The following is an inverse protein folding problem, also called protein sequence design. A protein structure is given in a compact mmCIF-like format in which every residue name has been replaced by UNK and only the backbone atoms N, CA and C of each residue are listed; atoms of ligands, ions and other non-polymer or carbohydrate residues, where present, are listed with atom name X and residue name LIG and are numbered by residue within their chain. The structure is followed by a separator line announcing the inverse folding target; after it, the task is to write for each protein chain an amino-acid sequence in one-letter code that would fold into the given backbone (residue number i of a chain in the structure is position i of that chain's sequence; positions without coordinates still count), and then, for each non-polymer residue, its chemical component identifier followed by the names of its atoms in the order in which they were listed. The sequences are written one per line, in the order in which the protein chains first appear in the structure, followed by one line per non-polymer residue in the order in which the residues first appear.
data_IF_170054370608
#
_entry.id   IF_170054370608
#
_cell.length_a   1.000
_cell.length_b   1.000
_cell.length_c   1.000
_cell.angle_alpha   90.00
_cell.angle_beta   90.00
_cell.angle_gamma   90.00
#
_symmetry.space_group_name_H-M   'P 1'
#
loop_
_entity.id
_entity.type
_entity.pdbx_description
1 polymer ?
#
# COMPACT_ATOMS: atom_id res chain seq x y z
N UNK A 1 -19.71 -9.56 -14.32
CA UNK A 1 -18.15 -10.74 -14.37
C UNK A 1 -17.87 -9.78 -13.35
N UNK A 2 -16.95 -10.12 -12.52
CA UNK A 2 -15.43 -9.15 -12.28
C UNK A 2 -14.59 -10.14 -12.86
N UNK A 3 -13.10 -8.67 -12.67
CA UNK A 3 -12.10 -9.25 -13.27
C UNK A 3 -10.69 -8.62 -11.99
N UNK A 4 -9.76 -9.98 -11.88
CA UNK A 4 -8.46 -9.17 -11.14
C UNK A 4 -7.44 -9.56 -12.29
N UNK A 5 -6.60 -8.42 -12.62
CA UNK A 5 -5.66 -8.30 -13.29
C UNK A 5 -3.95 -8.00 -12.26
N UNK A 6 -3.67 -8.94 -12.55
CA UNK A 6 -2.24 -9.41 -11.60
C UNK A 6 -2.37 -10.69 -10.27
N UNK A 7 -1.99 -11.14 -10.14
CA UNK A 7 -2.57 -12.18 -8.95
C UNK A 7 -1.24 -12.91 -8.28
N UNK A 8 -0.38 -11.42 -7.75
CA UNK A 8 0.37 -11.40 -6.79
C UNK A 8 -0.27 -11.34 -5.16
N UNK A 9 -0.12 -11.22 -4.07
CA UNK A 9 -0.53 -10.92 -2.86
C UNK A 9 -1.50 -10.28 -2.95
N UNK A 10 -2.01 -8.98 -3.51
CA UNK A 10 -3.29 -8.22 -3.47
C UNK A 10 -4.65 -9.18 -4.24
N UNK A 11 -4.12 -9.63 -5.54
CA UNK A 11 -5.20 -10.36 -6.41
C UNK A 11 -5.51 -11.46 -5.97
N UNK A 12 -4.42 -12.20 -5.05
CA UNK A 12 -5.22 -13.54 -4.37
C UNK A 12 -5.64 -12.80 -3.80
N UNK A 13 -6.26 -11.96 -2.53
CA UNK A 13 -6.49 -11.41 -1.36
C UNK A 13 -8.17 -10.88 -1.94
N UNK A 14 -8.23 -9.85 -3.49
CA UNK A 14 -9.22 -10.06 -3.90
C UNK A 14 -10.00 -11.34 -4.13
N UNK A 15 -9.11 -12.46 -4.42
CA UNK A 15 -9.75 -13.40 -5.30
C UNK A 15 -10.13 -14.27 -4.32
N UNK A 16 -10.36 -14.55 -2.83
CA UNK A 16 -10.11 -14.74 -1.56
C UNK A 16 -12.04 -14.14 -1.05
N UNK A 17 -11.68 -12.72 -1.56
CA UNK A 17 -13.18 -11.74 -1.42
C UNK A 17 -14.37 -11.81 -2.68
N UNK A 18 -13.86 -12.60 -3.50
CA UNK A 18 -14.56 -12.46 -4.81
C UNK A 18 -14.56 -13.95 -5.33
N UNK A 19 -14.99 -15.00 -4.89
CA UNK A 19 -14.30 -16.33 -5.61
C UNK A 19 -14.44 -16.27 -6.77
N UNK A 20 -15.80 -15.79 -7.52
CA UNK A 20 -15.86 -15.61 -8.65
C UNK A 20 -15.38 -15.36 -9.58
N UNK A 21 -14.53 -14.09 -9.14
CA UNK A 21 -13.70 -13.21 -10.09
C UNK A 21 -13.08 -14.10 -11.08
N UNK A 22 -12.42 -13.66 -12.18
CA UNK A 22 -11.36 -14.30 -13.49
C UNK A 22 -10.36 -13.34 -13.08
N UNK A 23 -9.17 -14.06 -13.24
CA UNK A 23 -7.91 -13.74 -13.25
C UNK A 23 -7.36 -13.48 -14.60
N UNK A 24 -6.71 -12.27 -14.86
CA UNK A 24 -5.69 -11.93 -16.11
C UNK A 24 -4.58 -11.53 -15.22
N UNK A 25 -3.41 -12.92 -15.23
CA UNK A 25 -2.31 -12.49 -15.20
C UNK A 25 -1.38 -13.06 -16.29
N UNK A 26 -0.19 -12.23 -17.27
CA UNK A 26 -0.12 -13.09 -18.00
C UNK A 26 1.35 -13.69 -17.76
N UNK A 27 2.02 -13.43 -16.50
CA UNK A 27 3.08 -14.12 -15.97
C UNK A 27 2.81 -15.25 -15.22
N UNK A 28 1.73 -15.42 -15.26
CA UNK A 28 1.17 -16.90 -14.37
C UNK A 28 0.76 -17.78 -15.42
N UNK A 29 0.88 -17.28 -17.10
CA UNK A 29 -0.10 -18.05 -17.86
C UNK A 29 -1.25 -18.13 -17.72
N UNK A 30 -1.96 -17.09 -17.15
CA UNK A 30 -3.97 -16.95 -16.93
C UNK A 30 -4.39 -15.86 -17.79
N UNK A 31 -5.49 -15.94 -18.97
CA UNK A 31 -6.09 -15.36 -19.64
C UNK A 31 -7.18 -15.11 -19.65
N UNK A 32 -7.74 -13.73 -19.30
CA UNK A 32 -8.99 -13.43 -19.29
C UNK A 32 -9.23 -12.01 -20.42
N UNK A 33 -10.02 -12.13 -21.81
CA UNK A 33 -9.53 -10.90 -22.66
C UNK A 33 -11.19 -10.56 -22.63
N UNK A 34 -12.05 -11.08 -22.25
CA UNK A 34 -13.65 -10.77 -21.95
C UNK A 34 -13.85 -9.63 -20.97
N UNK A 35 -14.77 -8.74 -21.79
CA UNK A 35 -14.91 -7.29 -20.83
C UNK A 35 -15.83 -7.63 -19.67
N UNK A 36 -15.07 -6.67 -18.39
CA UNK A 36 -15.92 -6.98 -17.13
C UNK A 36 -16.46 -5.55 -16.57
N UNK A 37 -17.77 -5.90 -15.87
CA UNK A 37 -18.17 -4.48 -15.54
C UNK A 37 -17.30 -3.87 -14.20
N UNK A 38 -16.33 -4.86 -13.36
CA UNK A 38 -15.95 -4.51 -12.41
C UNK A 38 -14.64 -4.78 -12.46
N UNK A 39 -13.18 -4.28 -12.89
CA UNK A 39 -11.78 -5.16 -12.86
C UNK A 39 -10.82 -4.38 -12.01
N UNK A 40 -10.79 -5.31 -11.14
CA UNK A 40 -9.58 -4.88 -10.00
C UNK A 40 -8.24 -4.79 -10.34
N UNK A 41 -7.17 -4.06 -10.27
CA UNK A 41 -6.17 -3.50 -10.93
C UNK A 41 -4.68 -4.15 -9.75
N UNK A 42 -4.28 -4.98 -9.61
CA UNK A 42 -3.17 -5.36 -8.46
C UNK A 42 -1.75 -5.53 -9.17
N UNK A 43 -1.61 -4.84 -10.06
CA UNK A 43 -0.07 -5.21 -10.96
C UNK A 43 0.91 -4.45 -10.09
N UNK A 44 2.00 -4.83 -10.23
CA UNK A 44 3.24 -4.22 -9.44
C UNK A 44 3.54 -2.74 -10.08
N UNK A 45 3.92 -1.62 -9.09
CA UNK A 45 4.39 -0.22 -9.38
C UNK A 45 5.69 -0.52 -8.97
N UNK A 46 7.18 -0.36 -9.63
CA UNK A 46 8.11 -1.14 -9.28
C UNK A 46 9.30 0.54 -9.47
N UNK A 47 9.50 0.88 -8.50
CA UNK A 47 10.69 1.89 -8.26
C UNK A 47 11.64 1.41 -9.52
N UNK A 48 11.66 2.98 -10.20
CA UNK A 48 12.70 3.07 -11.65
C UNK A 48 13.30 4.28 -11.91
N UNK A 49 14.63 4.41 -11.49
CA UNK A 49 15.13 5.58 -11.65
C UNK A 49 14.88 6.13 -10.49
N UNK A 50 14.59 6.05 -9.11
CA UNK A 50 13.90 7.05 -8.21
C UNK A 50 12.51 7.64 -8.25
N UNK A 51 11.81 6.87 -9.14
CA UNK A 51 10.25 7.11 -9.19
C UNK A 51 9.68 5.96 -9.44
N UNK A 52 8.22 6.23 -8.69
CA UNK A 52 7.14 5.11 -9.17
C UNK A 52 7.06 4.95 -10.25
N UNK A 53 7.36 3.51 -11.10
CA UNK A 53 6.54 3.47 -12.16
C UNK A 53 5.35 2.77 -12.33
N UNK A 54 4.60 3.69 -12.81
CA UNK A 54 2.84 3.22 -13.16
C UNK A 54 2.69 2.81 -14.22
N UNK A 55 3.44 3.06 -15.21
CA UNK A 55 3.11 2.72 -16.65
C UNK A 55 2.45 1.30 -16.98
N UNK A 56 2.77 0.13 -16.34
CA UNK A 56 1.81 -0.96 -16.03
C UNK A 56 0.33 -0.43 -15.62
N UNK A 57 0.18 0.05 -14.90
CA UNK A 57 -1.29 0.13 -14.82
C UNK A 57 -1.99 1.06 -15.53
N UNK A 58 -1.15 2.45 -16.01
CA UNK A 58 -1.61 2.96 -17.05
C UNK A 58 -1.94 2.30 -18.32
N UNK A 59 -0.98 1.37 -18.94
CA UNK A 59 -0.86 0.60 -20.02
C UNK A 59 -1.80 0.13 -20.40
N UNK A 60 -2.34 -0.99 -19.21
CA UNK A 60 -3.04 -2.12 -18.94
C UNK A 60 -4.34 -1.52 -18.94
N UNK A 61 -4.98 -0.41 -18.26
CA UNK A 61 -6.09 0.40 -18.14
C UNK A 61 -6.59 1.15 -19.72
N UNK A 62 -5.61 1.64 -20.23
CA UNK A 62 -5.70 2.13 -21.84
C UNK A 62 -5.64 1.27 -22.73
N UNK A 63 -5.02 -0.18 -22.52
CA UNK A 63 -5.47 -1.28 -23.94
C UNK A 63 -6.60 -1.60 -23.93
N UNK A 64 -6.97 -2.30 -22.21
CA UNK A 64 -8.39 -2.80 -21.77
C UNK A 64 -9.98 -1.65 -21.68
N UNK A 65 -10.89 -2.45 -22.26
CA UNK A 65 -12.18 -1.74 -22.07
C UNK A 65 -13.27 -1.94 -21.02
N UNK A 66 -12.56 -2.63 -19.82
CA UNK A 66 -14.06 -2.77 -18.66
C UNK A 66 -14.80 -1.93 -18.22
N UNK A 67 -15.74 -2.01 -17.51
CA UNK A 67 -17.14 -0.66 -17.27
C UNK A 67 -15.99 0.08 -15.95
N UNK A 68 -15.75 -0.34 -15.30
CA UNK A 68 -15.50 0.47 -13.63
C UNK A 68 -13.59 -0.25 -13.58
N UNK A 69 -12.81 0.23 -13.66
CA UNK A 69 -11.47 -0.11 -12.77
C UNK A 69 -11.29 0.26 -11.38
N UNK A 70 -11.16 -0.57 -10.41
CA UNK A 70 -10.22 -0.15 -9.07
C UNK A 70 -9.30 -0.27 -8.89
N UNK A 71 -8.25 0.41 -8.81
CA UNK A 71 -7.24 0.69 -9.08
C UNK A 71 -6.33 0.37 -7.16
N UNK A 72 -5.77 -0.79 -6.81
CA UNK A 72 -5.13 -1.69 -5.50
C UNK A 72 -3.67 -1.35 -5.59
N UNK A 73 -3.02 -1.22 -6.87
CA UNK A 73 -1.85 -0.93 -7.13
C UNK A 73 -1.29 0.69 -6.34
N UNK A 74 0.24 0.91 -5.87
CA UNK A 74 0.25 1.69 -5.63
C UNK A 74 -0.15 3.00 -6.75
N UNK A 75 0.11 4.22 -6.56
CA UNK A 75 0.40 4.98 -7.97
C UNK A 75 0.48 6.41 -7.61
N UNK A 76 1.12 7.06 -8.56
CA UNK A 76 1.46 8.84 -7.97
C UNK A 76 0.13 9.81 -8.14
N UNK A 77 0.32 10.38 -7.28
CA UNK A 77 -0.80 11.23 -7.23
C UNK A 77 -1.36 11.84 -8.61
N UNK A 78 -2.35 11.97 -8.93
CA UNK A 78 -2.62 12.16 -10.28
C UNK A 78 -3.05 11.68 -11.25
N UNK A 79 -2.50 9.97 -10.82
CA UNK A 79 -2.51 9.08 -11.81
C UNK A 79 -4.66 8.53 -12.18
N UNK A 80 -5.14 8.56 -11.47
CA UNK A 80 -6.45 8.49 -11.60
C UNK A 80 -7.09 9.84 -12.37
N UNK A 81 -7.36 10.69 -12.33
CA UNK A 81 -7.62 11.53 -12.47
C UNK A 81 -7.30 12.10 -14.20
N UNK A 82 -5.65 11.82 -14.13
CA UNK A 82 -5.26 11.60 -15.86
C UNK A 82 -6.29 10.48 -16.55
N UNK A 83 -5.93 8.93 -15.96
CA UNK A 83 -7.01 7.75 -16.45
C UNK A 83 -8.48 8.35 -17.15
N UNK A 84 -8.74 9.05 -16.16
CA UNK A 84 -10.52 9.37 -15.94
C UNK A 84 -10.67 10.61 -17.42
N UNK A 85 -9.55 11.59 -17.58
CA UNK A 85 -9.53 12.35 -18.90
C UNK A 85 -9.48 11.45 -20.21
N UNK A 86 -8.90 10.47 -20.19
CA UNK A 86 -8.89 9.44 -21.14
C UNK A 86 -10.50 8.54 -21.01
N UNK A 87 -11.42 9.33 -20.25
CA UNK A 87 -12.71 8.71 -20.76
C UNK A 87 -12.76 7.21 -19.70
N UNK A 88 -11.82 6.36 -18.78
CA UNK A 88 -11.75 5.86 -18.24
C UNK A 88 -12.25 5.86 -16.63
N UNK A 89 -13.25 4.79 -16.40
CA UNK A 89 -14.20 4.92 -15.29
C UNK A 89 -12.88 4.15 -14.20
N UNK A 90 -12.72 5.12 -13.52
CA UNK A 90 -11.84 4.31 -11.93
C UNK A 90 -12.42 4.66 -10.35
N UNK A 91 -11.61 3.88 -9.38
CA UNK A 91 -11.73 4.06 -8.38
C UNK A 91 -10.64 3.64 -7.84
N UNK A 92 -9.45 4.74 -7.17
CA UNK A 92 -8.83 4.41 -6.14
C UNK A 92 -8.86 3.81 -5.05
N UNK A 93 -8.49 3.04 -4.71
CA UNK A 93 -8.96 1.80 -3.24
C UNK A 93 -7.34 1.21 -2.74
N UNK A 94 -6.83 2.42 -1.82
CA UNK A 94 -6.00 1.88 -1.36
C UNK A 94 -5.03 0.22 -0.91
N UNK A 95 -4.49 0.02 -0.87
CA UNK A 95 -4.27 -1.38 -0.21
C UNK A 95 -3.28 -1.16 0.65
N UNK A 96 -3.56 -1.77 2.35
CA UNK A 96 -2.56 -2.11 3.00
C UNK A 96 -2.64 -3.57 3.68
N UNK A 97 -2.73 -4.21 2.84
CA UNK A 97 -2.89 -5.70 3.21
C UNK A 97 -1.17 -6.14 3.43
N UNK A 98 -0.88 -6.58 4.81
CA UNK A 98 0.57 -6.90 5.02
C UNK A 98 0.96 -8.50 4.23
N UNK A 99 2.27 -8.60 4.02
CA UNK A 99 2.73 -10.21 3.18
C UNK A 99 3.08 -10.62 4.14
N UNK A 100 2.87 -10.60 5.43
CA UNK A 100 3.48 -11.48 6.55
C UNK A 100 1.75 -11.88 7.59
N UNK A 101 2.37 -13.23 7.67
CA UNK A 101 1.18 -13.89 8.41
C UNK A 101 0.79 -13.12 9.64
N UNK A 102 1.64 -12.29 10.53
CA UNK A 102 1.65 -11.93 11.97
C UNK A 102 1.27 -10.31 11.63
N UNK A 103 1.08 -10.24 10.52
CA UNK A 103 1.02 -8.38 10.02
C UNK A 103 -0.54 -8.27 10.43
N UNK A 104 -0.74 -7.47 10.93
CA UNK A 104 -2.31 -7.04 11.74
C UNK A 104 -3.35 -6.61 10.60
N UNK A 105 -3.16 -6.75 9.31
CA UNK A 105 -3.55 -6.31 8.07
C UNK A 105 -3.67 -7.74 7.19
N UNK A 106 -2.80 -8.98 7.85
CA UNK A 106 -3.26 -9.80 6.76
C UNK A 106 -4.23 -10.71 6.20
N UNK A 107 -5.52 -10.52 6.96
CA UNK A 107 -7.05 -10.66 6.12
C UNK A 107 -7.68 -9.56 5.41
N UNK A 108 -8.10 -10.00 4.28
CA UNK A 108 -8.85 -8.81 3.56
C UNK A 108 -10.12 -9.19 4.64
N UNK A 109 -10.59 -9.80 4.61
CA UNK A 109 -12.20 -10.53 5.16
C UNK A 109 -12.40 -9.88 6.76
N UNK A 110 -11.16 -9.61 7.78
CA UNK A 110 -11.58 -9.10 8.90
C UNK A 110 -11.19 -7.57 8.93
N UNK A 111 -11.14 -6.70 7.46
CA UNK A 111 -11.20 -5.34 7.64
C UNK A 111 -11.93 -4.24 7.74
N UNK A 112 -12.06 -3.37 8.59
CA UNK A 112 -13.05 -2.90 9.38
C UNK A 112 -13.48 -1.02 9.04
N UNK A 113 -12.09 -1.14 7.56
CA UNK A 113 -12.40 0.09 7.24
C UNK A 113 -11.81 -0.26 5.54
N UNK A 114 -12.59 0.84 4.93
CA UNK A 114 -12.17 1.11 3.41
C UNK A 114 -11.78 2.89 2.93
N UNK A 115 -11.20 2.89 1.95
CA UNK A 115 -10.67 4.38 1.30
C UNK A 115 -11.04 4.21 0.11
N UNK A 116 -12.01 4.92 -0.46
CA UNK A 116 -12.59 4.83 -1.84
C UNK A 116 -12.22 6.62 -3.01
N UNK A 117 -11.76 6.69 -3.25
CA UNK A 117 -11.34 8.09 -4.12
C UNK A 117 -11.89 8.17 -5.49
N UNK A 118 -12.44 8.86 -6.18
CA UNK A 118 -12.79 8.92 -7.12
C UNK A 118 -14.54 9.91 -7.36
N UNK A 119 -15.02 9.41 -8.34
CA UNK A 119 -16.49 10.76 -8.68
C UNK A 119 -17.72 9.62 -7.87
N UNK A 120 -18.10 10.37 -6.94
CA UNK A 120 -19.35 9.70 -6.30
C UNK A 120 -20.08 8.67 -7.65
N UNK A 121 -20.38 8.44 -8.53
CA UNK A 121 -21.49 7.17 -9.28
C UNK A 121 -20.44 6.39 -9.11
N UNK A 122 -19.00 6.57 -9.23
CA UNK A 122 -18.14 5.30 -9.35
C UNK A 122 -17.93 4.61 -7.83
N UNK A 123 -17.32 5.38 -7.05
CA UNK A 123 -17.44 5.33 -5.53
C UNK A 123 -19.17 4.05 -4.92
N UNK A 124 -20.02 4.25 -5.50
CA UNK A 124 -21.30 3.96 -5.15
C UNK A 124 -21.62 2.86 -5.63
N UNK A 125 -21.10 2.23 -6.91
CA UNK A 125 -20.97 0.72 -7.46
C UNK A 125 -19.91 0.06 -6.80
N UNK A 126 -19.12 0.82 -6.19
CA UNK A 126 -18.15 -0.02 -5.46
C UNK A 126 -17.99 -0.21 -4.20
N UNK A 127 -19.07 0.58 -3.53
CA UNK A 127 -19.86 0.54 -2.60
C UNK A 127 -20.74 -0.69 -2.24
N UNK A 128 -21.48 -0.93 -3.61
CA UNK A 128 -22.63 -1.68 -3.46
C UNK A 128 -22.03 -2.93 -3.82
N UNK A 129 -20.71 -3.15 -4.55
CA UNK A 129 -20.09 -4.41 -4.76
C UNK A 129 -19.55 -5.10 -3.04
N UNK A 130 -18.88 -4.27 -2.76
CA UNK A 130 -18.59 -4.19 -0.85
C UNK A 130 -19.54 -4.57 0.06
N UNK A 131 -20.65 -4.30 -0.24
CA UNK A 131 -21.66 -4.63 0.55
C UNK A 131 -22.24 -5.71 0.58
N UNK A 132 -21.53 -6.95 -0.34
CA UNK A 132 -21.80 -8.41 -0.37
C UNK A 132 -21.07 -9.17 0.32
N UNK A 133 -19.68 -8.80 0.35
CA UNK A 133 -18.78 -9.05 1.43
C UNK A 133 -18.39 -8.78 2.34
N UNK A 134 -18.69 -7.53 3.38
CA UNK A 134 -18.34 -6.79 4.25
C UNK A 134 -19.58 -7.06 4.93
N UNK A 135 -19.88 -6.57 6.54
CA UNK A 135 -20.85 -6.52 7.56
C UNK A 135 -21.56 -4.58 7.30
N UNK A 136 -22.24 -4.24 7.93
CA UNK A 136 -22.38 -3.00 7.77
C UNK A 136 -21.67 -2.24 8.63
N UNK A 137 -20.90 -2.47 9.62
CA UNK A 137 -20.09 -1.78 10.48
C UNK A 137 -18.89 -1.95 10.01
N UNK A 138 -18.13 -2.14 8.58
CA UNK A 138 -17.40 -1.48 8.02
C UNK A 138 -17.22 0.05 8.11
N UNK A 139 -16.25 0.76 8.44
CA UNK A 139 -16.21 2.51 7.83
C UNK A 139 -15.57 2.82 6.56
N UNK A 140 -16.30 3.03 5.66
CA UNK A 140 -15.81 3.83 4.32
C UNK A 140 -15.55 5.15 4.48
N UNK A 141 -14.43 5.53 3.84
CA UNK A 141 -14.19 6.82 3.60
C UNK A 141 -13.82 7.43 1.98
N UNK A 142 -14.99 8.49 1.85
CA UNK A 142 -15.49 8.75 0.71
C UNK A 142 -14.50 9.62 0.06
N UNK A 143 -13.52 10.09 -0.84
CA UNK A 143 -12.74 11.22 -1.13
C UNK A 143 -12.51 11.39 -2.38
N UNK A 144 -11.93 12.34 -2.84
CA UNK A 144 -11.35 12.19 -4.46
C UNK A 144 -10.49 11.59 -4.72
N UNK A 145 -9.88 10.94 -5.87
CA UNK A 145 -8.82 9.88 -6.20
C UNK A 145 -7.26 10.54 -5.74
N UNK A 146 -7.33 11.37 -6.04
CA UNK A 146 -6.23 12.19 -5.81
C UNK A 146 -5.68 12.00 -4.03
N UNK A 147 -6.96 12.55 -3.74
CA UNK A 147 -6.95 12.52 -2.19
C UNK A 147 -5.99 10.63 -1.87
N UNK A 148 -7.17 9.98 -2.60
CA UNK A 148 -6.49 8.67 -1.93
C UNK A 148 -5.48 8.36 -2.07
N UNK A 149 -4.82 8.70 -3.27
CA UNK A 149 -3.51 8.11 -4.09
C UNK A 149 -2.01 8.82 -2.89
N UNK A 150 -2.48 10.18 -2.64
CA UNK A 150 -1.74 10.68 -1.71
C UNK A 150 -1.51 9.78 0.29
N UNK A 151 -3.11 9.10 0.52
CA UNK A 151 -3.43 8.68 1.82
C UNK A 151 -2.29 7.41 1.78
N UNK A 152 -2.51 6.71 0.36
CA UNK A 152 -1.43 5.50 0.22
C UNK A 152 -0.33 5.98 0.37
N UNK A 153 0.79 6.69 -0.04
CA UNK A 153 1.76 7.01 0.14
C UNK A 153 2.18 7.60 1.52
N UNK A 154 1.31 8.60 2.32
CA UNK A 154 1.17 8.98 3.61
C UNK A 154 1.36 7.91 4.35
N UNK A 155 1.12 6.75 4.23
CA UNK A 155 0.68 5.66 5.27
C UNK A 155 1.76 5.06 5.29
N UNK A 156 2.55 4.78 4.37
CA UNK A 156 3.64 3.55 4.42
C UNK A 156 5.32 4.82 4.50
N UNK A 157 5.08 5.68 4.41
CA UNK A 157 5.66 6.97 5.08
C UNK A 157 5.61 6.93 6.49
N UNK A 158 4.25 6.96 7.06
CA UNK A 158 4.44 7.27 8.57
C UNK A 158 4.88 6.07 9.04
N UNK A 159 4.68 4.97 8.32
CA UNK A 159 5.13 3.91 9.20
C UNK A 159 6.58 3.32 9.07
N UNK A 160 7.63 4.01 7.94
CA UNK A 160 8.93 4.00 7.68
C UNK A 160 9.60 5.28 8.85
N UNK A 161 8.75 6.29 9.14
CA UNK A 161 9.40 6.97 10.39
C UNK A 161 9.45 6.48 11.60
N UNK A 162 8.25 5.17 11.64
CA UNK A 162 8.15 5.21 12.77
C UNK A 162 9.36 3.36 13.16
N UNK A 163 9.38 3.01 11.89
CA UNK A 163 10.89 2.16 11.81
C UNK A 163 11.56 2.80 12.07
N UNK A 164 12.11 4.03 11.73
CA UNK A 164 13.39 4.88 11.88
C UNK A 164 13.30 5.13 13.60
N UNK A 165 12.85 5.66 13.76
CA UNK A 165 12.88 6.47 15.29
C UNK A 165 13.29 4.53 16.19
N UNK A 166 12.21 4.11 15.95
CA UNK A 166 12.60 2.79 16.64
C UNK A 166 13.78 2.06 16.32
N UNK A 167 14.66 2.36 15.15
CA UNK A 167 16.13 2.00 15.24
C UNK A 167 16.82 2.90 15.81
N UNK A 168 16.90 4.01 15.44
CA UNK A 168 18.07 5.16 16.50
C UNK A 168 17.85 4.60 17.56
N UNK A 169 16.53 4.61 18.54
CA UNK A 169 16.44 4.52 19.87
C UNK A 169 16.94 3.32 20.08
N UNK A 170 17.08 2.05 19.49
CA UNK A 170 17.88 0.63 19.82
C UNK A 170 19.32 1.07 19.67
N UNK A 171 19.74 1.40 18.62
CA UNK A 171 20.99 1.88 18.83
C UNK A 171 21.43 2.68 19.89
N UNK A 172 20.63 3.56 20.45
CA UNK A 172 21.02 4.47 21.75
C UNK A 172 20.71 3.75 22.86
N UNK A 173 20.15 2.67 22.56
CA UNK A 173 19.40 1.80 23.75
C UNK A 173 21.23 0.53 24.43
N UNK A 174 21.04 0.53 23.26
CA UNK A 174 22.89 -0.27 22.67
C UNK A 174 23.71 0.04 23.09
N UNK A 175 24.45 1.50 23.23
CA UNK A 175 25.62 2.01 23.08
C UNK A 175 25.55 2.75 24.88
N UNK A 176 24.05 2.82 25.43
CA UNK A 176 24.10 3.27 26.75
C UNK A 176 24.19 1.72 27.82
N UNK A 177 23.69 0.57 27.51
CA UNK A 177 23.60 -0.41 28.22
C UNK A 177 22.02 -0.74 29.05
N UNK A 178 21.27 0.23 28.09
CA UNK A 178 19.91 0.25 28.65
C UNK A 178 19.08 -1.24 27.49
N UNK A 179 18.44 -2.22 28.09
CA UNK A 179 17.32 -2.92 27.39
C UNK A 179 16.35 -2.11 26.47
N UNK A 180 16.12 -2.27 25.24
CA UNK A 180 15.34 -1.63 24.06
C UNK A 180 14.26 -1.91 24.69
N UNK A 181 13.57 -3.48 24.95
CA UNK A 181 12.54 -3.80 24.80
C UNK A 181 12.11 -3.30 25.96
N UNK A 182 12.82 -3.30 27.29
CA UNK A 182 11.88 -2.53 28.29
C UNK A 182 11.60 -1.47 28.32
N UNK A 183 11.92 -0.31 27.28
CA UNK A 183 11.74 0.89 27.15
C UNK A 183 10.42 1.08 25.90
N UNK A 184 10.97 0.20 25.22
CA UNK A 184 9.81 -0.19 23.93
C UNK A 184 8.36 -0.58 24.76
N UNK A 185 8.59 -1.28 25.68
CA UNK A 185 7.10 -1.62 25.85
C UNK A 185 6.43 -0.60 26.86
N UNK A 186 6.84 -0.32 27.81
CA UNK A 186 6.22 0.83 28.73
C UNK A 186 6.21 1.82 27.67
N UNK A 187 6.68 2.40 26.78
CA UNK A 187 6.23 3.45 25.89
C UNK A 187 5.26 3.28 24.77
N UNK A 188 5.21 2.25 24.03
CA UNK A 188 4.46 1.83 23.01
C UNK A 188 3.30 0.95 23.40
N UNK A 189 3.46 0.11 24.56
CA UNK A 189 2.68 -0.76 25.00
C UNK A 189 1.90 -0.71 25.76
N UNK A 190 2.20 -0.11 26.82
CA UNK A 190 1.47 0.72 28.11
C UNK A 190 0.39 1.88 27.83
N UNK A 191 1.43 2.80 27.06
CA UNK A 191 0.55 4.51 26.88
C UNK A 191 -0.59 4.01 25.88
N UNK A 192 -1.58 4.54 25.86
CA UNK A 192 -2.55 4.07 25.09
C UNK A 192 -2.74 5.20 23.72
N UNK A 193 -2.06 6.24 23.71
CA UNK A 193 -1.75 7.38 22.70
C UNK A 193 -0.83 6.66 21.38
N UNK A 194 -0.03 5.21 21.98
CA UNK A 194 1.00 4.77 21.35
C UNK A 194 0.83 3.25 21.13
N UNK A 195 1.50 2.23 20.11
CA UNK A 195 1.12 0.85 20.05
C UNK A 195 2.21 0.48 19.34
N UNK A 196 2.45 -0.95 19.67
CA UNK A 196 3.47 -2.39 19.26
C UNK A 196 3.67 -2.31 17.92
N UNK A 197 3.18 -1.87 17.41
CA UNK A 197 3.24 -1.89 15.68
C UNK A 197 4.56 -1.34 14.96
N UNK A 198 5.62 -2.29 14.18
CA UNK A 198 6.31 -1.60 13.64
C UNK A 198 7.61 -1.16 14.77
N UNK A 199 7.70 -1.58 15.98
CA UNK A 199 8.34 -1.06 16.81
C UNK A 199 9.47 -2.24 17.27
N UNK A 200 9.56 -3.79 16.19
CA UNK A 200 10.20 -4.27 16.48
C UNK A 200 11.80 -4.10 15.66
N UNK A 201 12.65 -4.98 16.47
CA UNK A 201 14.09 -4.44 16.16
C UNK A 201 14.53 -6.10 15.39
N UNK A 202 15.09 -6.43 14.18
CA UNK A 202 15.80 -7.51 13.83
C UNK A 202 16.85 -6.91 13.42
N UNK A 203 17.95 -7.74 14.18
CA UNK A 203 19.37 -7.61 13.86
C UNK A 203 20.12 -7.59 12.48
N UNK A 204 19.80 -8.88 12.23
CA UNK A 204 20.23 -9.26 10.68
C UNK A 204 19.93 -8.51 9.77
N UNK A 205 18.06 -7.66 10.11
CA UNK A 205 17.33 -6.97 8.25
C UNK A 205 16.87 -5.30 9.53
N UNK A 206 18.34 -4.33 9.80
CA UNK A 206 18.08 -3.41 10.22
C UNK A 206 17.28 -2.29 9.25
N UNK A 207 16.42 -1.54 8.96
CA UNK A 207 15.83 -0.47 8.40
C UNK A 207 14.65 -1.17 7.83
N UNK A 208 13.73 -0.30 6.88
CA UNK A 208 12.88 -0.88 6.02
C UNK A 208 14.02 -1.41 4.47
N UNK A 209 13.10 -2.16 4.38
CA UNK A 209 13.61 -2.76 3.02
C UNK A 209 12.79 -3.70 2.34
N UNK A 210 11.49 -3.25 2.64
CA UNK A 210 10.75 -3.99 1.80
C UNK A 210 10.43 -3.98 1.03
N UNK A 211 9.11 -4.52 -0.59
CA UNK A 211 9.25 -4.21 -1.77
C UNK A 211 8.24 -3.12 -1.38
N UNK A 212 7.43 -2.98 -0.50
CA UNK A 212 6.35 -1.40 -0.92
C UNK A 212 6.52 -0.68 0.11
N UNK A 213 7.73 -0.39 1.45
CA UNK A 213 7.88 0.78 2.16
C UNK A 213 8.58 1.58 1.23
N UNK A 214 10.01 0.87 0.74
CA UNK A 214 10.31 1.82 0.44
C UNK A 214 10.14 3.20 -0.88
N UNK A 215 9.56 1.92 -1.88
CA UNK A 215 9.31 2.66 -3.21
C UNK A 215 8.04 3.91 -2.96
N UNK A 216 7.11 3.71 -2.03
CA UNK A 216 6.16 4.55 -1.76
C UNK A 216 6.27 5.51 -0.84
N UNK A 217 8.08 5.45 -0.15
CA UNK A 217 8.39 6.66 0.06
C UNK A 217 9.29 7.59 -0.97
N UNK A 218 9.75 6.94 -1.76
CA UNK A 218 10.45 7.40 -2.80
C UNK A 218 9.66 8.21 -3.51
N UNK A 219 8.06 7.56 -3.48
CA UNK A 219 7.11 8.26 -4.53
C UNK A 219 6.16 9.27 -3.74
N UNK A 220 6.07 9.33 -2.27
CA UNK A 220 5.84 10.85 -1.79
C UNK A 220 6.82 11.26 -1.37
N UNK A 221 8.11 11.26 -1.93
CA UNK A 221 9.66 12.55 -1.41
C UNK A 221 8.90 13.38 -3.12
N UNK A 222 8.79 12.57 -4.06
CA UNK A 222 8.84 13.05 -5.35
C UNK A 222 7.24 13.82 -5.30
N UNK A 223 6.63 13.57 -5.02
CA UNK A 223 4.74 14.30 -4.86
C UNK A 223 5.84 15.37 -4.10
N UNK A 224 5.74 15.61 -3.27
CA UNK A 224 5.22 16.58 -1.68
C UNK A 224 6.48 17.50 -2.30
N UNK A 225 7.47 16.94 -3.21
CA UNK A 225 8.73 18.02 -3.62
C UNK A 225 9.88 18.00 -2.36
N UNK A 226 10.82 18.51 -2.81
CA UNK A 226 11.90 18.43 -1.88
C UNK A 226 11.74 18.62 -0.19
N UNK A 227 11.10 17.93 0.50
CA UNK A 227 11.14 18.13 1.97
C UNK A 227 12.20 17.49 2.82
N UNK A 228 12.95 18.25 3.47
CA UNK A 228 14.41 18.06 3.98
C UNK A 228 14.11 16.47 5.04
N UNK A 229 13.21 16.55 5.69
CA UNK A 229 12.76 15.44 6.70
C UNK A 229 12.60 13.95 6.12
N UNK A 230 11.96 13.67 4.60
CA UNK A 230 11.85 12.07 3.77
C UNK A 230 12.99 12.07 3.61
N UNK A 231 13.66 13.19 2.61
CA UNK A 231 15.23 12.54 2.13
C UNK A 231 16.00 12.39 3.57
N UNK A 232 16.42 13.12 4.29
CA UNK A 232 16.59 12.55 5.70
C UNK A 232 16.64 11.22 6.49
N UNK A 233 15.15 10.42 6.66
CA UNK A 233 14.83 9.60 6.50
C UNK A 233 15.72 8.16 5.59
N UNK A 234 15.60 8.90 4.72
CA UNK A 234 15.62 8.14 3.45
C UNK A 234 17.78 7.46 3.55
N UNK A 235 17.72 8.64 3.71
CA UNK A 235 19.46 8.69 4.07
C UNK A 235 19.88 7.77 5.17
N UNK A 236 19.03 8.11 6.35
CA UNK A 236 19.31 7.55 7.70
C UNK A 236 18.96 5.71 7.25
N UNK A 237 17.75 5.44 6.78
CA UNK A 237 17.86 4.41 6.25
C UNK A 237 18.78 3.69 5.24
N UNK A 238 19.38 4.10 4.26
CA UNK A 238 20.13 3.40 3.81
C UNK A 238 21.89 3.23 4.03
N UNK A 239 21.66 4.05 5.20
CA UNK A 239 23.09 4.27 5.76
C UNK A 239 22.38 2.77 6.77
N UNK A 240 21.67 2.84 7.36
CA UNK A 240 21.61 1.76 8.52
C UNK A 240 21.83 0.11 7.64
N UNK A 241 21.07 0.22 6.78
CA UNK A 241 20.82 -0.77 5.38
C UNK A 241 22.64 -1.23 5.01
N UNK A 242 23.35 -0.08 4.54
CA UNK A 242 24.69 -0.78 3.87
C UNK A 242 25.16 -0.77 5.30
N UNK A 243 25.61 -0.57 6.34
CA UNK A 243 26.50 -0.87 7.44
C UNK A 243 25.92 -2.28 8.29
N UNK A 244 24.99 -2.83 8.40
CA UNK A 244 24.83 -3.75 8.85
C UNK A 244 25.84 -4.81 8.74
N UNK A 245 25.86 -5.22 9.97
CA UNK A 245 27.47 -5.94 10.13
C UNK A 245 26.79 -7.96 9.72
N UNK A 246 25.59 -8.00 9.28
CA UNK A 246 24.65 -9.28 9.17
C UNK A 246 24.42 -9.45 7.82
N UNK A 247 24.94 -8.32 6.82
CA UNK A 247 24.94 -8.57 5.36
C UNK A 247 26.33 -8.49 4.76
#
# INVERSE_FOLDING_TARGET
MIKIYGYGWVGKAMKTLFPEAEVHDPQLNMFNTEKAEIAFVCVPTPLKDGRLDVSIVENLIKETNDDLYIIRSTVMPGTCDYLTSLGKQVVMQPEYLGETVNHPMSDQKSRQWLILGGIPENRRKVIELYQQVYNANISIRQMTAYEAEVCKLTENRAIAFKVAQCQELYDACQKNGVDYYTIRDAVYGDDPRFNLYWTFIYPDKRGFNSKCIPKDVYGWSEWAGKPTLTETLLKYNDNLIRHNPFI
#
